data_IF_526834721853
#
_entry.id   IF_526834721853
#
_cell.length_a   1.000
_cell.length_b   1.000
_cell.length_c   1.000
_cell.angle_alpha   90.00
_cell.angle_beta   90.00
_cell.angle_gamma   90.00
#
_symmetry.space_group_name_H-M   'P 1'
#
loop_
_entity.id
_entity.type
_entity.pdbx_description
1 polymer ?
#
# COMPACT_ATOMS: atom_id res chain seq x y z
N UNK A 1 13.90 -7.62 -13.97
CA UNK A 1 13.64 -6.49 -13.86
C UNK A 1 11.96 -6.43 -13.04
N UNK A 2 12.09 -6.84 -11.87
CA UNK A 2 10.61 -6.58 -11.14
C UNK A 2 10.35 -4.99 -10.61
N UNK A 3 11.09 -4.27 -10.42
CA UNK A 3 10.79 -3.13 -9.91
C UNK A 3 9.95 -2.09 -11.18
N UNK A 4 10.41 -2.25 -12.20
CA UNK A 4 9.61 -1.40 -13.19
C UNK A 4 8.26 -2.09 -13.60
N UNK A 5 7.94 -3.63 -13.66
CA UNK A 5 6.86 -4.51 -13.56
C UNK A 5 5.69 -3.91 -12.54
N UNK A 6 6.04 -3.85 -11.45
CA UNK A 6 5.25 -3.50 -10.47
C UNK A 6 4.94 -1.50 -10.58
N UNK A 7 5.65 -1.17 -10.64
CA UNK A 7 5.24 0.29 -11.23
C UNK A 7 4.41 0.22 -12.50
N UNK A 8 4.68 -0.26 -12.80
CA UNK A 8 3.92 -0.33 -14.58
C UNK A 8 2.09 -1.08 -14.54
N UNK A 9 2.00 -1.36 -13.37
CA UNK A 9 0.99 -2.49 -13.35
C UNK A 9 -0.09 -1.76 -12.54
N UNK A 10 -1.19 -0.97 -13.17
CA UNK A 10 -2.41 -0.41 -12.57
C UNK A 10 -3.47 -1.35 -12.11
N UNK A 11 -3.46 -1.26 -10.73
CA UNK A 11 -4.57 -2.80 -9.93
C UNK A 11 -5.71 -1.66 -9.52
N UNK A 12 -5.71 -0.40 -9.36
CA UNK A 12 -7.04 0.48 -9.23
C UNK A 12 -7.00 1.49 -9.53
N UNK A 13 -8.23 2.15 -10.28
CA UNK A 13 -8.16 3.25 -10.73
C UNK A 13 -9.73 3.74 -10.32
N UNK A 14 -10.12 3.47 -9.32
CA UNK A 14 -11.31 4.52 -8.45
C UNK A 14 -11.10 3.97 -6.97
N UNK A 15 -12.02 4.72 -6.14
CA UNK A 15 -11.96 5.01 -4.87
C UNK A 15 -12.41 3.38 -4.20
N UNK A 16 -12.88 2.78 -4.75
CA UNK A 16 -13.78 1.08 -4.48
C UNK A 16 -12.32 -0.04 -4.73
N UNK A 17 -11.97 0.03 -5.89
CA UNK A 17 -10.67 -0.35 -6.56
C UNK A 17 -9.48 -0.22 -5.07
N UNK A 18 -9.87 0.62 -4.76
CA UNK A 18 -8.57 0.73 -4.17
C UNK A 18 -8.51 0.34 -2.57
N UNK A 19 -9.76 0.68 -1.92
CA UNK A 19 -10.82 0.00 -1.06
C UNK A 19 -10.38 -1.37 -0.88
N UNK A 20 -11.54 -2.28 -2.45
CA UNK A 20 -11.15 -3.32 -2.21
C UNK A 20 -9.62 -4.36 -2.27
N UNK A 21 -8.84 -2.99 -2.95
CA UNK A 21 -7.59 -3.91 -3.12
C UNK A 21 -6.67 -4.14 -1.61
N UNK A 22 -6.75 -3.31 -0.92
CA UNK A 22 -6.37 -3.89 0.28
C UNK A 22 -6.73 -4.65 1.26
N UNK A 23 -8.48 -4.00 1.57
CA UNK A 23 -9.07 -5.34 1.96
C UNK A 23 -8.91 -6.67 1.99
N UNK A 24 -8.83 -7.36 0.39
CA UNK A 24 -8.51 -8.53 0.06
C UNK A 24 -7.04 -9.07 0.42
N UNK A 25 -6.44 -7.92 1.21
CA UNK A 25 -5.03 -7.92 1.87
C UNK A 25 -5.00 -8.00 3.15
N UNK A 26 -5.98 -7.82 3.97
CA UNK A 26 -6.37 -7.92 5.24
C UNK A 26 -6.32 -6.57 5.93
N UNK A 27 -6.09 -5.25 5.23
CA UNK A 27 -6.41 -4.52 5.91
C UNK A 27 -8.04 -4.13 6.42
N UNK A 28 -8.19 -3.53 7.60
CA UNK A 28 -8.76 -2.58 7.92
C UNK A 28 -9.78 -1.45 7.30
N UNK A 29 -10.92 -1.33 7.49
CA UNK A 29 -11.40 -0.07 7.10
C UNK A 29 -10.12 1.36 6.91
N UNK A 30 -10.36 1.25 8.97
CA UNK A 30 -9.44 2.83 9.28
C UNK A 30 -7.43 2.65 8.44
N UNK A 31 -7.43 1.15 7.96
CA UNK A 31 -6.00 1.20 7.57
C UNK A 31 -5.55 1.45 6.08
N UNK A 32 -7.28 1.00 5.64
CA UNK A 32 -7.36 1.44 4.33
C UNK A 32 -6.67 2.89 4.04
N UNK A 33 -8.21 3.62 4.94
CA UNK A 33 -8.29 4.82 4.94
C UNK A 33 -7.10 5.53 5.03
N UNK A 34 -5.85 5.10 5.87
CA UNK A 34 -4.89 5.74 6.13
C UNK A 34 -3.83 5.66 5.13
N UNK A 35 -3.80 4.42 4.18
CA UNK A 35 -2.62 3.83 3.47
C UNK A 35 -2.99 5.16 2.06
N UNK A 36 -4.51 4.93 1.57
CA UNK A 36 -4.77 5.89 0.31
C UNK A 36 -3.90 7.21 0.89
N UNK A 37 -4.41 7.74 2.04
CA UNK A 37 -4.16 9.04 2.77
C UNK A 37 -2.92 9.50 2.74
N UNK A 38 -1.95 8.71 3.27
CA UNK A 38 -0.37 8.76 3.35
C UNK A 38 0.17 8.75 1.67
N UNK A 39 -0.61 8.27 0.77
CA UNK A 39 -0.15 8.05 -0.75
C UNK A 39 -0.37 9.56 -1.03
N UNK A 40 -1.73 10.09 -0.94
CA UNK A 40 -2.05 10.91 -1.42
C UNK A 40 -0.94 12.76 -0.71
N UNK A 41 -0.68 12.43 0.33
CA UNK A 41 -0.16 13.10 1.10
C UNK A 41 1.16 13.27 0.71
N UNK A 42 1.74 12.59 0.40
CA UNK A 42 3.27 12.20 -0.06
C UNK A 42 3.51 12.54 -1.70
N UNK A 43 2.88 12.16 -2.69
CA UNK A 43 2.74 11.95 -3.78
C UNK A 43 1.47 12.95 -4.57
N UNK A 44 1.03 13.70 -3.84
CA UNK A 44 -0.17 14.38 -4.38
C UNK A 44 -1.04 13.51 -5.26
N UNK A 45 -1.38 12.13 -5.04
CA UNK A 45 -2.44 11.36 -5.94
C UNK A 45 -2.75 10.70 -5.01
N UNK A 46 -3.93 10.00 -5.18
CA UNK A 46 -4.29 8.23 -4.62
C UNK A 46 -3.36 7.20 -5.24
N UNK A 47 -3.17 6.28 -4.79
CA UNK A 47 -2.36 4.56 -5.05
C UNK A 47 -3.73 4.32 -6.46
N UNK A 48 -2.04 3.71 -7.41
CA UNK A 48 -2.91 2.91 -8.35
C UNK A 48 -2.27 1.83 -8.87
N UNK A 49 -1.32 1.87 -8.75
CA UNK A 49 -0.08 0.52 -8.73
C UNK A 49 0.19 -0.08 -7.60
N UNK A 50 0.49 -0.92 -7.46
CA UNK A 50 1.48 -1.76 -7.11
C UNK A 50 2.33 -1.72 -5.83
N UNK A 51 3.06 -1.04 -6.66
CA UNK A 51 4.08 -0.04 -6.25
C UNK A 51 3.78 1.19 -5.23
N UNK A 52 2.58 2.22 -5.57
CA UNK A 52 1.85 3.12 -4.98
C UNK A 52 1.25 2.21 -3.37
N UNK A 53 0.81 0.99 -3.80
CA UNK A 53 0.35 0.85 -2.49
C UNK A 53 1.10 0.59 -1.60
N UNK A 54 2.35 0.07 -1.79
CA UNK A 54 3.44 -0.58 -1.08
C UNK A 54 4.34 1.10 -0.70
N UNK A 55 4.29 1.68 -1.07
CA UNK A 55 4.74 3.21 -0.43
C UNK A 55 3.58 3.18 0.67
N UNK A 56 2.55 3.81 0.38
CA UNK A 56 1.87 3.79 1.57
C UNK A 56 1.39 3.25 2.56
N UNK A 57 1.81 1.65 2.52
CA UNK A 57 1.91 0.65 3.41
C UNK A 57 3.00 1.55 4.68
N UNK A 58 4.49 1.72 3.75
CA UNK A 58 5.67 1.63 4.24
C UNK A 58 5.41 3.05 5.23
N UNK A 59 5.24 4.20 4.27
CA UNK A 59 4.55 5.36 5.08
C UNK A 59 3.59 5.01 6.33
N UNK A 60 2.75 4.52 6.31
CA UNK A 60 1.79 4.29 7.65
C UNK A 60 3.10 3.10 8.57
N UNK A 61 3.70 2.37 7.91
CA UNK A 61 4.57 1.65 8.86
C UNK A 61 5.61 2.92 9.70
N UNK A 62 5.73 3.34 9.28
CA UNK A 62 6.93 4.51 9.67
C UNK A 62 6.65 5.28 10.79
N UNK A 63 5.22 5.39 11.13
CA UNK A 63 4.29 5.89 12.10
C UNK A 63 3.68 5.19 13.17
N UNK A 64 4.40 4.17 12.94
CA UNK A 64 3.41 3.16 13.82
C UNK A 64 4.89 3.15 15.14
N UNK A 65 4.62 3.35 16.08
CA UNK A 65 5.42 3.09 18.06
C UNK A 65 5.51 2.37 18.24
N UNK A 66 5.00 1.17 17.93
CA UNK A 66 4.74 -0.48 18.69
C UNK A 66 5.84 -1.12 17.41
N UNK A 67 6.79 -1.87 17.49
CA UNK A 67 7.52 -2.34 16.84
C UNK A 67 6.60 -3.10 15.99
N UNK A 68 5.73 -4.34 16.83
CA UNK A 68 5.29 -5.45 16.25
C UNK A 68 4.27 -4.75 14.94
N UNK A 69 3.57 -3.82 15.25
CA UNK A 69 2.32 -3.23 14.53
C UNK A 69 3.23 -2.71 13.25
N UNK A 70 4.70 -2.30 13.49
CA UNK A 70 5.21 -1.50 12.22
C UNK A 70 5.86 -3.58 11.72
N UNK A 71 6.26 -4.09 12.06
CA UNK A 71 6.84 -5.34 11.15
C UNK A 71 5.68 -6.42 10.76
N UNK A 72 4.63 -6.21 11.18
CA UNK A 72 3.18 -6.72 10.45
C UNK A 72 2.78 -6.05 9.22
N UNK A 73 2.88 -4.54 9.06
CA UNK A 73 2.88 -3.59 7.78
C UNK A 73 4.15 -4.01 7.46
N UNK A 74 4.89 -3.71 7.39
CA UNK A 74 6.23 -3.93 6.48
C UNK A 74 6.37 -5.22 5.75
N UNK A 75 5.82 -6.38 6.88
CA UNK A 75 5.69 -8.20 5.90
C UNK A 75 4.74 -7.89 5.20
N UNK A 76 3.67 -7.53 5.43
CA UNK A 76 2.46 -7.20 4.30
C UNK A 76 2.76 -6.23 3.11
N UNK A 77 3.93 -5.31 3.07
CA UNK A 77 4.25 -4.41 2.00
C UNK A 77 5.29 -5.53 1.11
N UNK A 78 6.18 -6.18 2.30
CA UNK A 78 7.10 -7.09 1.38
C UNK A 78 6.47 -8.08 0.39
N UNK A 79 5.26 -8.61 0.93
CA UNK A 79 4.90 -9.62 0.18
C UNK A 79 4.27 -9.59 -0.89
N UNK A 80 3.36 -8.41 -0.82
CA UNK A 80 3.09 -7.36 -1.82
C UNK A 80 3.71 -6.93 -2.85
N UNK A 81 5.13 -6.47 -2.78
CA UNK A 81 5.97 -6.29 -3.79
C UNK A 81 6.47 -7.57 -4.71
N UNK A 82 6.99 -8.80 -3.82
CA UNK A 82 7.13 -9.63 -3.95
C UNK A 82 6.30 -10.38 -5.13
N UNK A 83 5.05 -10.19 -4.84
CA UNK A 83 3.98 -10.98 -6.17
C UNK A 83 3.99 -10.45 -7.03
N UNK A 84 4.40 -8.71 -7.35
CA UNK A 84 4.45 -8.08 -8.09
C UNK A 84 5.77 -7.85 -9.13
N UNK A 85 6.67 -8.46 -8.25
CA UNK A 85 8.18 -8.41 -9.50
C UNK A 85 8.09 -10.12 -10.45
#
# INVERSE_FOLDING_TARGET
NGVKAARQRIVARNDDDRAEFLRKRGFSKAETAKIIGAVLAEEGRKPESVFDFVQGITAVARGKSHQDARLDFEGRAKKLFERAQ
#
